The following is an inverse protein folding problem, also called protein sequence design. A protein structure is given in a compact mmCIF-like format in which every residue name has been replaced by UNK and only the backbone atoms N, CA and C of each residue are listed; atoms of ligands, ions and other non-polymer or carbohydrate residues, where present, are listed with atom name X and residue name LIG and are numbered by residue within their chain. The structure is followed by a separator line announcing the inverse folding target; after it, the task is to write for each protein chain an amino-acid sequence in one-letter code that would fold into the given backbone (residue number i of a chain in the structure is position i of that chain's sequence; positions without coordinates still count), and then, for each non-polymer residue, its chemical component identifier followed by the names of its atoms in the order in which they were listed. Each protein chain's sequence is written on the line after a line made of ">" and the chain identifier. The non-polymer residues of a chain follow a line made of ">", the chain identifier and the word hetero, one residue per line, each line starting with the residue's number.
data_IF_107336612938
#
_entry.id   IF_107336612938
#
_cell.length_a   1.000
_cell.length_b   1.000
_cell.length_c   1.000
_cell.angle_alpha   90.00
_cell.angle_beta   90.00
_cell.angle_gamma   90.00
#
_symmetry.space_group_name_H-M   'P 1'
#
loop_
_entity.id
_entity.type
_entity.pdbx_description
1 polymer ?
#
# COMPACT_ATOMS: atom_id res chain seq x y z
N UNK A 1 -1.92 16.34 -3.85
CA UNK A 1 -1.28 15.01 -3.20
C UNK A 1 -2.41 14.26 -2.94
N UNK A 2 -2.04 13.19 -3.71
CA UNK A 2 -2.90 11.89 -3.92
C UNK A 2 -3.74 10.83 -2.48
N UNK A 3 -4.23 11.60 -2.04
CA UNK A 3 -4.87 12.02 -0.62
C UNK A 3 -5.98 11.62 -0.79
N UNK A 4 -6.54 11.04 -1.67
CA UNK A 4 -8.32 10.84 -1.89
C UNK A 4 -8.78 9.35 -1.91
N UNK A 5 -9.91 9.30 -1.25
CA UNK A 5 -10.41 7.86 -2.17
C UNK A 5 -10.55 7.96 -3.42
N UNK A 6 -10.27 6.67 -3.82
CA UNK A 6 -10.70 6.93 -5.71
C UNK A 6 -12.36 6.82 -5.93
N UNK A 7 -13.01 5.80 -4.83
CA UNK A 7 -13.72 5.49 -5.24
C UNK A 7 -15.17 6.72 -6.25
N UNK A 8 -15.17 8.11 -5.68
CA UNK A 8 -15.87 8.71 -6.44
C UNK A 8 -15.53 9.39 -7.82
N UNK A 9 -14.24 9.24 -7.95
CA UNK A 9 -13.34 8.95 -9.78
C UNK A 9 -13.83 7.64 -10.42
N UNK A 10 -13.51 7.42 -9.37
CA UNK A 10 -14.20 5.66 -10.37
C UNK A 10 -15.71 5.52 -10.60
N UNK A 11 -16.56 6.22 -9.68
CA UNK A 11 -17.92 6.47 -10.21
C UNK A 11 -18.22 7.09 -11.46
N UNK A 12 -17.78 8.22 -11.25
CA UNK A 12 -17.99 9.37 -12.40
C UNK A 12 -17.11 8.88 -13.69
N UNK A 13 -15.96 8.71 -13.81
CA UNK A 13 -15.33 8.04 -14.76
C UNK A 13 -16.47 6.45 -15.79
N UNK A 14 -16.90 5.79 -14.43
CA UNK A 14 -17.48 4.72 -14.95
C UNK A 14 -18.74 4.91 -15.66
N UNK A 15 -19.42 6.12 -14.88
CA UNK A 15 -20.70 6.81 -16.04
C UNK A 15 -20.86 7.44 -17.28
N UNK A 16 -19.43 7.80 -16.98
CA UNK A 16 -18.98 8.27 -18.83
C UNK A 16 -18.98 7.37 -19.60
N UNK A 17 -18.61 6.05 -19.07
CA UNK A 17 -17.49 4.55 -19.65
C UNK A 17 -19.19 4.11 -20.07
N UNK A 18 -20.09 4.18 -19.91
CA UNK A 18 -20.89 3.27 -19.84
C UNK A 18 -22.41 4.15 -20.66
N UNK A 19 -22.23 5.44 -21.01
CA UNK A 19 -22.77 6.14 -21.96
C UNK A 19 -22.23 6.11 -23.01
N UNK A 20 -20.82 6.16 -23.48
CA UNK A 20 -19.72 5.77 -24.77
C UNK A 20 -20.50 4.63 -25.21
N UNK A 21 -20.00 3.30 -24.30
CA UNK A 21 -20.64 2.29 -24.50
C UNK A 21 -22.01 1.94 -24.99
N UNK A 22 -22.75 2.65 -24.01
CA UNK A 22 -24.37 2.82 -24.49
C UNK A 22 -24.56 3.25 -26.27
N UNK A 23 -23.90 4.31 -27.00
CA UNK A 23 -23.58 4.94 -27.67
C UNK A 23 -22.25 3.87 -29.08
N UNK A 24 -22.36 2.97 -28.40
CA UNK A 24 -21.06 2.14 -29.73
C UNK A 24 -20.15 2.68 -29.79
N UNK A 25 -19.27 3.81 -29.04
CA UNK A 25 -18.75 4.59 -28.99
C UNK A 25 -17.50 3.62 -28.10
N UNK A 26 -16.92 2.48 -28.74
CA UNK A 26 -15.94 1.64 -27.91
C UNK A 26 -14.61 1.90 -28.03
N UNK A 27 -13.84 2.80 -28.47
CA UNK A 27 -12.80 3.36 -28.58
C UNK A 27 -12.47 4.37 -27.92
N UNK A 28 -13.56 5.13 -27.62
CA UNK A 28 -13.31 6.22 -26.48
C UNK A 28 -13.43 5.90 -25.05
N UNK A 29 -14.39 4.53 -24.75
CA UNK A 29 -14.65 3.60 -23.64
C UNK A 29 -13.39 3.43 -23.29
N UNK A 30 -12.69 2.80 -24.06
CA UNK A 30 -11.00 1.97 -23.82
C UNK A 30 -10.31 2.41 -23.58
N UNK A 31 -9.85 4.20 -24.00
CA UNK A 31 -9.31 5.14 -23.54
C UNK A 31 -9.47 5.51 -21.94
N UNK A 32 -11.03 5.66 -21.86
CA UNK A 32 -11.13 6.12 -20.62
C UNK A 32 -10.76 4.79 -19.70
N UNK A 33 -10.95 3.64 -19.68
CA UNK A 33 -10.99 2.33 -19.03
C UNK A 33 -9.45 2.13 -18.79
N UNK A 34 -8.39 2.47 -19.70
CA UNK A 34 -7.27 2.34 -19.75
C UNK A 34 -6.65 3.71 -18.42
N UNK A 35 -7.18 4.96 -18.69
CA UNK A 35 -6.30 5.87 -18.43
C UNK A 35 -7.04 5.75 -16.88
N UNK A 36 -8.08 4.91 -16.74
CA UNK A 36 -8.60 4.80 -15.13
C UNK A 36 -8.22 3.68 -14.48
N UNK A 37 -7.44 2.69 -15.10
CA UNK A 37 -6.62 1.55 -15.00
C UNK A 37 -5.02 2.22 -14.09
N UNK A 38 -4.89 3.17 -14.98
CA UNK A 38 -3.16 3.38 -14.82
C UNK A 38 -3.61 4.62 -13.82
N UNK A 39 -4.45 5.03 -13.42
CA UNK A 39 -4.59 5.86 -12.28
C UNK A 39 -4.96 4.90 -10.89
N UNK A 40 -5.67 4.11 -10.81
CA UNK A 40 -5.74 2.84 -10.23
C UNK A 40 -4.68 2.72 -9.93
N UNK A 41 -4.00 1.85 -10.46
CA UNK A 41 -2.19 1.34 -10.35
C UNK A 41 -1.64 2.25 -9.63
N UNK A 42 -1.40 3.32 -10.00
CA UNK A 42 -0.76 4.40 -9.45
C UNK A 42 -0.77 5.02 -8.19
N UNK A 43 -2.38 5.01 -8.00
CA UNK A 43 -2.66 5.02 -6.26
C UNK A 43 -2.53 4.47 -5.44
N UNK A 44 -2.61 2.70 -6.09
CA UNK A 44 -1.90 1.94 -4.93
C UNK A 44 -0.69 1.77 -4.60
N UNK A 45 0.45 2.29 -5.80
CA UNK A 45 1.83 1.94 -5.79
C UNK A 45 2.03 3.11 -5.18
N UNK A 46 1.44 4.08 -5.22
CA UNK A 46 2.09 5.43 -4.45
C UNK A 46 1.80 4.95 -2.79
N UNK A 47 0.87 4.78 -2.68
CA UNK A 47 -0.01 4.67 -0.76
C UNK A 47 0.86 3.18 -0.44
N UNK A 48 1.47 2.19 -1.23
CA UNK A 48 1.80 1.60 -0.38
C UNK A 48 3.25 1.82 0.02
N UNK A 49 4.08 2.62 -0.72
CA UNK A 49 5.37 3.18 -0.96
C UNK A 49 5.47 4.13 0.06
N UNK A 50 4.59 5.28 0.32
CA UNK A 50 4.31 6.33 1.30
C UNK A 50 3.92 5.71 2.51
N UNK A 51 3.21 4.41 2.52
CA UNK A 51 2.84 3.94 4.13
C UNK A 51 3.75 3.48 4.77
N UNK A 52 4.78 2.76 4.19
CA UNK A 52 6.24 2.11 4.86
C UNK A 52 7.01 3.14 5.06
N UNK A 53 7.50 4.09 4.08
CA UNK A 53 8.49 5.13 4.54
C UNK A 53 8.52 6.15 5.43
N UNK A 54 7.13 5.97 5.64
CA UNK A 54 7.08 6.91 6.72
C UNK A 54 7.27 6.21 8.48
N UNK A 55 7.59 4.70 8.27
CA UNK A 55 7.94 4.14 9.73
C UNK A 55 9.54 4.23 9.49
N UNK A 56 10.56 5.23 10.90
CA UNK A 56 11.81 5.02 11.26
C UNK A 56 12.25 4.26 10.96
N UNK A 57 11.65 3.24 11.36
CA UNK A 57 12.61 1.33 10.92
C UNK A 57 11.66 0.66 11.19
N UNK A 58 11.74 -0.38 10.18
CA UNK A 58 10.84 -1.86 9.79
C UNK A 58 12.03 -2.81 9.92
N UNK A 59 11.76 -3.74 11.17
CA UNK A 59 12.84 -5.45 11.06
C UNK A 59 12.00 -6.12 10.88
N UNK A 60 12.26 -7.27 9.46
CA UNK A 60 11.86 -8.20 8.97
C UNK A 60 12.24 -8.88 8.68
N UNK A 61 11.95 -10.42 8.43
CA UNK A 61 12.42 -11.79 8.65
C UNK A 61 11.92 -12.61 7.34
N UNK A 62 12.85 -13.57 6.56
CA UNK A 62 11.80 -14.32 5.63
C UNK A 62 12.86 -15.93 6.23
N UNK A 63 12.03 -17.19 6.00
CA UNK A 63 12.53 -18.18 5.68
C UNK A 63 12.95 -18.45 4.20
N UNK A 64 14.56 -18.72 4.77
CA UNK A 64 14.78 -19.69 3.21
C UNK A 64 15.07 -21.01 3.42
N UNK A 65 13.96 -21.80 2.84
CA UNK A 65 14.29 -23.48 2.60
C UNK A 65 15.24 -23.73 2.34
N UNK A 66 15.99 -24.77 2.32
CA UNK A 66 16.95 -25.88 1.49
C UNK A 66 16.02 -26.44 0.11
N UNK A 67 16.16 -26.60 -1.12
CA UNK A 67 17.80 -26.43 -0.96
C UNK A 67 18.31 -25.06 -1.86
N UNK A 68 17.71 -24.05 -1.38
CA UNK A 68 18.33 -22.85 -1.76
C UNK A 68 19.58 -22.91 -1.56
N UNK A 69 20.49 -21.80 -2.06
CA UNK A 69 21.63 -21.75 -2.01
C UNK A 69 22.48 -21.48 -0.69
N UNK A 70 21.55 -20.31 -0.04
CA UNK A 70 21.86 -19.75 1.34
C UNK A 70 20.53 -20.00 2.22
N UNK A 71 20.77 -21.23 2.67
CA UNK A 71 19.03 -21.62 3.31
C UNK A 71 19.57 -20.60 5.11
N UNK A 72 18.34 -20.25 5.49
CA UNK A 72 17.96 -19.30 6.75
C UNK A 72 17.47 -18.51 6.80
N UNK A 73 17.58 -17.84 7.87
CA UNK A 73 16.49 -16.61 7.72
C UNK A 73 17.37 -15.26 6.96
N UNK A 74 16.85 -14.57 6.10
CA UNK A 74 16.58 -13.20 5.34
C UNK A 74 16.57 -12.31 6.49
N UNK A 75 17.03 -11.23 7.16
CA UNK A 75 16.93 -10.59 7.55
C UNK A 75 17.02 -9.10 7.41
N UNK A 76 16.11 -8.01 7.46
CA UNK A 76 16.36 -6.98 6.66
C UNK A 76 16.01 -5.42 7.46
N UNK A 77 16.86 -4.65 7.46
CA UNK A 77 16.53 -3.20 8.63
C UNK A 77 15.91 -2.09 7.86
N UNK A 78 14.78 -1.60 7.52
CA UNK A 78 14.71 -1.02 6.59
C UNK A 78 14.16 0.71 7.38
N UNK A 79 14.93 1.47 6.85
CA UNK A 79 14.75 3.06 7.53
C UNK A 79 13.90 3.78 6.31
N UNK A 80 12.82 4.96 6.80
CA UNK A 80 12.11 5.58 6.06
C UNK A 80 12.18 5.06 4.40
N UNK A 81 11.51 3.66 3.81
CA UNK A 81 11.68 3.30 2.52
C UNK A 81 12.99 2.90 2.06
N UNK A 82 14.34 3.29 2.80
CA UNK A 82 15.51 2.39 2.48
C UNK A 82 16.48 0.97 3.12
N UNK A 83 16.55 0.82 2.16
CA UNK A 83 17.59 -0.74 2.90
C UNK A 83 18.61 -0.35 3.37
N UNK A 84 18.37 -0.19 5.02
CA UNK A 84 19.69 0.31 6.61
C UNK A 84 20.70 -0.97 6.66
N UNK A 85 20.03 -2.15 6.35
CA UNK A 85 21.25 -3.22 6.31
C UNK A 85 20.30 -4.74 6.39
N UNK A 86 21.12 -5.98 5.70
CA UNK A 86 20.94 -7.32 6.04
C UNK A 86 21.97 -8.16 6.25
N UNK A 87 20.89 -8.97 6.84
CA UNK A 87 21.81 -10.05 7.69
C UNK A 87 21.26 -11.23 7.20
N UNK A 88 21.68 -12.52 7.61
CA UNK A 88 21.61 -13.76 7.48
C UNK A 88 21.50 -14.59 8.89
N UNK A 89 20.44 -15.27 9.19
CA UNK A 89 20.64 -16.09 10.26
C UNK A 89 20.66 -17.80 9.94
N UNK A 90 21.74 -18.29 10.04
CA UNK A 90 22.06 -19.26 9.82
C UNK A 90 20.74 -20.28 10.39
N UNK A 91 20.39 -21.50 9.83
CA UNK A 91 18.80 -22.81 10.64
C UNK A 91 19.94 -23.05 12.06
N UNK A 92 19.29 -23.07 12.88
CA UNK A 92 19.50 -23.40 14.46
C UNK A 92 20.31 -21.92 15.21
N UNK A 93 20.03 -20.71 14.50
CA UNK A 93 20.60 -19.69 15.55
C UNK A 93 19.28 -18.80 15.67
N UNK A 94 18.97 -18.03 16.66
CA UNK A 94 17.97 -16.74 17.08
C UNK A 94 18.15 -16.07 16.23
N UNK A 95 17.35 -15.99 15.39
CA UNK A 95 17.31 -14.49 14.11
C UNK A 95 16.96 -13.25 14.85
N UNK A 96 16.30 -13.15 16.10
CA UNK A 96 16.09 -12.27 17.00
C UNK A 96 17.37 -11.51 17.48
N UNK A 97 18.60 -12.12 17.60
CA UNK A 97 19.72 -11.72 18.25
C UNK A 97 20.15 -11.07 16.54
N UNK A 98 20.65 -12.01 15.86
CA UNK A 98 21.67 -10.80 14.53
C UNK A 98 20.34 -9.74 13.71
N UNK A 99 19.44 -9.94 13.82
CA UNK A 99 18.80 -8.74 13.91
C UNK A 99 18.79 -7.69 14.31
N UNK A 100 18.74 -7.80 15.71
CA UNK A 100 19.37 -6.70 17.18
C UNK A 100 21.04 -6.36 16.29
N UNK A 101 22.00 -7.14 16.38
CA UNK A 101 23.24 -7.14 15.84
C UNK A 101 22.74 -6.13 14.40
N UNK A 102 22.22 -6.29 13.22
CA UNK A 102 21.94 -5.59 11.92
C UNK A 102 21.35 -4.31 12.39
N UNK A 103 20.19 -4.29 13.19
CA UNK A 103 19.91 -2.96 13.45
C UNK A 103 21.06 -2.04 14.10
N UNK A 104 21.92 -2.34 14.98
CA UNK A 104 23.42 -1.96 15.16
C UNK A 104 24.13 -1.23 14.47
N UNK A 105 24.20 -1.90 13.60
CA UNK A 105 25.32 -1.78 12.32
C UNK A 105 24.53 -0.91 11.15
N UNK A 106 23.18 -0.86 10.78
CA UNK A 106 22.49 -0.30 10.12
C UNK A 106 22.61 1.36 9.79
N UNK A 107 22.97 1.59 8.53
CA UNK A 107 23.01 2.95 7.80
C UNK A 107 22.07 3.78 8.83
N UNK A 108 22.58 4.79 9.10
CA UNK A 108 21.59 6.01 9.47
C UNK A 108 20.87 6.41 8.21
N UNK A 109 19.56 6.39 8.32
CA UNK A 109 19.19 6.97 7.07
C UNK A 109 17.85 8.44 7.48
N UNK A 110 17.76 9.58 6.95
CA UNK A 110 17.01 10.36 7.54
C UNK A 110 15.84 10.35 6.85
N UNK A 111 14.58 10.80 7.28
CA UNK A 111 13.48 10.64 6.50
C UNK A 111 13.16 11.93 5.19
N UNK A 112 13.22 11.86 4.04
CA UNK A 112 12.75 12.37 3.07
C UNK A 112 11.68 13.26 3.23
N UNK A 113 12.17 15.05 3.06
CA UNK A 113 11.35 16.26 3.03
C UNK A 113 10.11 16.09 2.07
N UNK A 114 9.69 14.80 1.25
CA UNK A 114 8.74 14.89 0.47
C UNK A 114 7.61 14.01 1.13
N UNK A 115 7.86 13.20 1.92
CA UNK A 115 7.12 11.92 2.79
C UNK A 115 7.19 10.12 1.70
N UNK A 116 7.88 10.61 0.86
CA UNK A 116 8.63 9.66 -0.06
C UNK A 116 9.56 8.69 0.40
N UNK A 117 9.92 7.78 -0.03
CA UNK A 117 10.90 7.08 0.53
C UNK A 117 12.25 7.67 0.21
N UNK A 118 13.41 7.35 1.44
CA UNK A 118 14.25 8.23 1.49
C UNK A 118 15.62 6.91 0.24
N UNK A 119 15.36 5.82 -0.41
CA UNK A 119 15.45 5.49 -1.73
C UNK A 119 15.29 5.94 -2.93
N UNK A 120 15.69 5.15 -3.57
CA UNK A 120 14.97 5.01 -5.21
C UNK A 120 13.57 4.67 -5.20
N UNK A 121 12.89 5.23 -6.28
CA UNK A 121 11.34 4.43 -5.66
C UNK A 121 11.39 3.11 -6.26
N UNK A 122 11.99 2.69 -7.66
CA UNK A 122 12.35 1.37 -8.36
C UNK A 122 13.07 0.28 -6.64
N UNK A 123 14.31 0.86 -6.20
CA UNK A 123 14.17 0.30 -4.53
C UNK A 123 13.33 0.19 -3.58
N UNK A 124 12.96 1.07 -3.79
CA UNK A 124 11.23 1.31 -2.75
C UNK A 124 10.53 0.10 -2.74
N UNK A 125 10.14 0.20 -4.23
CA UNK A 125 9.23 -1.04 -4.15
C UNK A 125 9.60 -2.48 -4.29
N UNK A 126 11.04 -2.45 -4.58
CA UNK A 126 11.95 -3.75 -4.47
C UNK A 126 11.42 -4.13 -2.38
N UNK A 127 11.88 -3.47 -1.82
CA UNK A 127 11.43 -3.57 -0.88
C UNK A 127 9.87 -3.99 -0.42
N UNK A 128 9.53 -2.71 -0.62
CA UNK A 128 7.71 -3.28 -0.04
C UNK A 128 7.43 -4.29 -1.55
N UNK A 129 7.91 -5.10 -2.01
CA UNK A 129 7.67 -6.37 -2.91
C UNK A 129 8.23 -7.22 -2.05
N UNK A 130 9.09 -7.34 -1.50
CA UNK A 130 9.91 -8.21 -1.14
C UNK A 130 9.16 -8.42 1.03
N UNK A 131 8.97 -7.18 1.21
CA UNK A 131 8.06 -7.18 2.94
C UNK A 131 6.74 -7.86 2.33
N UNK A 132 6.16 -7.72 1.36
CA UNK A 132 5.02 -8.27 1.43
C UNK A 132 4.88 -9.63 0.67
N UNK A 133 5.99 -10.80 0.68
CA UNK A 133 6.14 -12.18 0.02
C UNK A 133 5.15 -12.79 1.45
N UNK A 134 4.40 -13.80 0.72
CA UNK A 134 4.62 -15.06 1.93
C UNK A 134 5.86 -15.48 2.39
N UNK A 135 5.22 -15.58 3.78
CA UNK A 135 6.68 -16.17 4.94
C UNK A 135 7.42 -15.09 5.15
N UNK A 136 7.18 -14.02 4.98
CA UNK A 136 7.80 -12.47 5.64
C UNK A 136 7.38 -13.00 7.01
N UNK A 137 8.03 -12.11 7.91
CA UNK A 137 7.67 -11.73 9.65
C UNK A 137 8.25 -10.75 10.13
N UNK A 138 7.46 -10.09 10.57
CA UNK A 138 7.71 -8.93 11.11
C UNK A 138 8.31 -8.79 12.96
N UNK A 139 9.88 -8.65 12.60
CA UNK A 139 10.73 -8.78 14.42
C UNK A 139 10.18 -7.62 14.95
N UNK A 140 9.91 -6.19 14.78
CA UNK A 140 9.64 -5.08 15.02
C UNK A 140 9.90 -4.13 14.01
N UNK A 141 8.84 -2.95 14.53
CA UNK A 141 8.83 -1.84 13.52
C UNK A 141 8.54 -0.87 14.04
N UNK A 142 9.42 0.80 14.07
CA UNK A 142 8.61 1.84 14.53
C UNK A 142 8.17 2.35 13.86
N UNK A 143 7.12 3.08 14.64
CA UNK A 143 6.09 4.21 13.74
C UNK A 143 5.20 3.05 13.30
N UNK A 144 4.05 3.71 12.66
CA UNK A 144 2.81 2.92 11.71
C UNK A 144 2.77 2.43 10.71
N UNK A 145 3.25 1.28 10.04
CA UNK A 145 2.78 1.03 9.16
C UNK A 145 1.38 0.75 8.57
N UNK A 146 0.78 1.68 8.41
CA UNK A 146 -0.51 1.61 7.72
C UNK A 146 -0.86 2.24 5.76
N UNK A 147 -1.75 2.58 5.72
CA UNK A 147 -2.72 2.66 4.32
C UNK A 147 -4.36 3.30 4.92
N UNK A 148 -4.90 4.21 4.62
CA UNK A 148 -5.87 4.74 4.59
C UNK A 148 -6.56 3.24 3.90
N UNK A 149 -8.11 3.41 4.62
CA UNK A 149 -9.38 2.80 3.90
C UNK A 149 -9.57 2.91 2.74
N UNK A 150 -9.87 2.27 1.88
CA UNK A 150 -9.88 2.50 0.27
C UNK A 150 -8.88 3.14 -0.69
N UNK A 151 -7.74 3.17 0.00
CA UNK A 151 -6.54 3.72 -0.80
C UNK A 151 -6.27 2.58 -1.96
N UNK A 152 -6.86 1.68 -2.41
CA UNK A 152 -6.50 1.44 -3.17
C UNK A 152 -8.12 0.02 -4.15
N UNK A 153 -8.09 0.24 -5.77
CA UNK A 153 -9.13 -1.07 -5.85
C UNK A 153 -8.16 -1.43 -7.55
N UNK A 154 -8.66 -3.31 -6.20
CA UNK A 154 -8.00 -4.00 -7.49
C UNK A 154 -8.57 -3.86 -8.94
N UNK A 155 -7.83 -3.43 -10.00
CA UNK A 155 -8.46 -2.87 -11.30
C UNK A 155 -9.36 -4.67 -11.85
N UNK A 156 -9.11 -5.55 -11.59
CA UNK A 156 -10.36 -6.52 -11.55
C UNK A 156 -11.19 -6.33 -11.24
N UNK A 157 -11.97 -5.71 -10.03
CA UNK A 157 -12.84 -5.63 -9.42
C UNK A 157 -13.79 -3.97 -9.98
N UNK A 158 -13.15 -3.08 -11.35
CA UNK A 158 -13.13 -2.08 -12.17
C UNK A 158 -14.49 -2.60 -13.20
N UNK A 159 -14.72 -3.54 -13.89
CA UNK A 159 -15.89 -4.46 -14.69
C UNK A 159 -16.98 -3.87 -13.13
N UNK A 160 -17.20 -4.24 -12.32
CA UNK A 160 -18.10 -4.55 -11.15
C UNK A 160 -18.31 -2.93 -10.56
N UNK A 161 -17.64 -2.45 -10.79
CA UNK A 161 -17.61 -0.69 -9.63
C UNK A 161 -18.20 -0.08 -11.13
N UNK A 162 -18.17 -0.26 -12.56
CA UNK A 162 -18.34 0.96 -13.29
C UNK A 162 -19.90 0.24 -14.10
N UNK A 163 -20.17 -1.05 -13.69
CA UNK A 163 -21.32 -1.97 -13.97
C UNK A 163 -22.34 -1.45 -13.11
N UNK A 164 -21.94 -1.82 -11.74
CA UNK A 164 -22.83 -0.96 -10.83
C UNK A 164 -24.05 0.10 -10.93
N UNK A 165 -25.43 0.28 -11.17
CA UNK A 165 -26.37 0.81 -11.64
C UNK A 165 -26.72 1.39 -9.63
N UNK A 166 -26.90 3.21 -10.16
CA UNK A 166 -27.01 3.87 -9.17
C UNK A 166 -27.67 3.68 -8.45
N UNK A 167 -28.85 2.86 -8.20
CA UNK A 167 -30.26 2.39 -7.51
C UNK A 167 -29.49 1.49 -6.60
N UNK A 168 -27.75 0.34 -6.56
CA UNK A 168 -27.47 -0.42 -5.77
C UNK A 168 -25.94 -0.14 -5.20
N UNK A 169 -26.89 1.66 -4.29
CA UNK A 169 -25.97 1.72 -3.16
C UNK A 169 -25.89 1.59 -1.80
N UNK A 170 -25.24 0.42 -1.20
CA UNK A 170 -25.05 0.20 0.09
C UNK A 170 -25.72 0.49 1.15
N UNK A 171 -26.51 0.00 2.00
CA UNK A 171 -27.20 0.97 2.81
C UNK A 171 -26.43 1.46 4.08
N UNK A 172 -25.38 0.61 3.80
CA UNK A 172 -24.20 1.30 4.90
C UNK A 172 -24.07 2.67 5.21
N UNK A 173 -24.31 3.15 4.04
CA UNK A 173 -23.95 4.62 3.88
C UNK A 173 -25.07 5.51 4.40
N UNK A 174 -25.88 5.38 5.11
CA UNK A 174 -27.39 6.32 5.56
C UNK A 174 -27.15 6.31 6.88
N UNK A 175 -26.46 5.56 8.12
CA UNK A 175 -26.72 5.87 9.21
C UNK A 175 -24.90 6.69 9.76
N UNK A 176 -25.01 7.77 9.78
CA UNK A 176 -24.50 9.06 10.48
C UNK A 176 -25.86 9.57 11.53
N UNK A 177 -25.40 9.51 12.14
CA UNK A 177 -26.93 10.69 13.32
C UNK A 177 -26.09 11.61 13.81
N UNK A 178 -27.17 12.14 13.10
CA UNK A 178 -27.00 13.90 13.35
C UNK A 178 -26.92 14.19 14.80
N UNK A 179 -25.84 14.17 15.82
CA UNK A 179 -25.32 14.83 16.68
C UNK A 179 -26.14 16.14 17.10
N UNK A 180 -27.90 15.87 18.20
CA UNK A 180 -28.47 17.35 18.09
C UNK A 180 -27.74 18.29 19.07
N UNK A 181 -28.00 19.45 18.32
CA UNK A 181 -27.21 20.95 19.11
C UNK A 181 -27.77 20.89 20.39
N UNK A 182 -27.31 21.03 21.24
CA UNK A 182 -27.78 21.10 22.77
C UNK A 182 -27.79 22.58 22.58
N UNK A 183 -29.24 23.29 22.80
CA UNK A 183 -29.17 24.39 23.03
C UNK A 183 -29.38 24.43 24.66
N UNK A 184 -28.77 24.98 25.62
CA UNK A 184 -28.61 25.71 26.64
C UNK A 184 -29.54 27.03 26.93
N UNK A 185 -30.49 26.97 27.74
CA UNK A 185 -31.16 28.07 28.33
C UNK A 185 -30.62 28.14 29.88
N UNK A 186 -30.19 29.46 29.94
CA UNK A 186 -30.14 30.18 31.33
C UNK A 186 -29.94 29.67 32.51
#
# INVERSE_FOLDING_TARGET
>A
ALTSDPRPTVALIGQRIAALSAQERYEQAEILTTRLRSYLATTQRFHRLVGFSRCPQIVAARWVQPPAANPGWQIHVIRYGRLAAAATAQPGTDPRIIAAEAVTLAETVLPSHHGLPSASIEEAERIAAWLERPGVRLIDIDGEWSMPVHCAIDATDLPRLILKRPDQTDPAARTRPTEPQQTEPD
#
